data_IF_348605279052
#
_entry.id   IF_348605279052
#
_cell.length_a   1.000
_cell.length_b   1.000
_cell.length_c   1.000
_cell.angle_alpha   90.00
_cell.angle_beta   90.00
_cell.angle_gamma   90.00
#
_symmetry.space_group_name_H-M   'P 1'
#
loop_
_entity.id
_entity.type
_entity.pdbx_description
1 polymer ?
#
# COMPACT_ATOMS: atom_id res chain seq x y z
N UNK A 1 -19.69 17.00 -11.77
CA UNK A 1 -19.14 16.08 -11.03
C UNK A 1 -18.06 15.59 -11.49
N UNK A 2 -16.83 15.30 -11.30
CA UNK A 2 -15.61 14.75 -12.06
C UNK A 2 -15.66 13.53 -11.64
N UNK A 3 -16.04 12.21 -12.05
CA UNK A 3 -16.11 10.85 -12.25
C UNK A 3 -14.77 10.33 -10.44
N UNK A 4 -14.38 10.94 -10.42
CA UNK A 4 -12.53 10.43 -9.65
C UNK A 4 -13.01 10.70 -7.87
N UNK A 5 -13.85 11.59 -7.79
CA UNK A 5 -13.96 12.05 -6.44
C UNK A 5 -14.91 10.60 -5.47
N UNK A 6 -15.62 9.64 -6.76
CA UNK A 6 -16.26 8.64 -6.22
C UNK A 6 -15.68 7.83 -5.85
N UNK A 7 -14.70 7.22 -6.62
CA UNK A 7 -13.65 6.12 -6.24
C UNK A 7 -12.92 6.19 -4.90
N UNK A 8 -13.14 5.26 -4.28
CA UNK A 8 -12.73 5.11 -2.75
C UNK A 8 -11.43 4.07 -3.44
N UNK A 9 -10.29 4.52 -2.53
CA UNK A 9 -9.01 3.17 -2.63
C UNK A 9 -9.00 2.52 -1.63
N UNK A 10 -9.58 3.73 -0.30
CA UNK A 10 -9.52 2.20 0.66
C UNK A 10 -10.51 3.11 1.81
N UNK A 11 -10.45 3.33 3.36
CA UNK A 11 -11.29 3.69 3.93
C UNK A 11 -11.30 4.73 4.29
N UNK A 12 -10.15 5.44 4.48
CA UNK A 12 -9.96 7.01 4.31
C UNK A 12 -9.43 7.55 3.02
N UNK A 13 -9.11 6.81 2.21
CA UNK A 13 -8.56 7.47 0.96
C UNK A 13 -9.18 7.61 -0.16
N UNK A 14 -9.23 8.58 -1.56
CA UNK A 14 -10.05 8.65 -2.66
C UNK A 14 -9.00 8.64 -3.33
N UNK A 15 -9.54 8.37 -4.75
CA UNK A 15 -8.45 8.59 -6.00
C UNK A 15 -8.38 10.16 -6.49
N UNK A 16 -9.37 11.01 -5.75
CA UNK A 16 -9.28 12.06 -6.51
C UNK A 16 -8.10 12.83 -5.66
N UNK A 17 -8.10 12.33 -4.39
CA UNK A 17 -6.59 13.69 -3.19
C UNK A 17 -5.95 12.65 -3.80
N UNK A 18 -5.15 11.24 -4.45
CA UNK A 18 -4.18 10.93 -4.41
C UNK A 18 -3.41 11.32 -5.89
N UNK A 19 -4.79 11.89 -7.06
CA UNK A 19 -4.24 12.15 -8.07
C UNK A 19 -4.28 14.13 -8.23
N UNK A 20 -4.35 14.11 -6.99
CA UNK A 20 -4.10 16.17 -6.33
C UNK A 20 -2.70 16.41 -7.12
N UNK A 21 -2.66 17.44 -7.67
CA UNK A 21 -1.59 18.40 -8.21
C UNK A 21 -1.85 20.03 -8.53
N UNK A 22 -0.73 20.56 -7.69
CA UNK A 22 -0.82 21.95 -8.16
C UNK A 22 -0.33 22.39 -9.33
N UNK A 23 -0.31 21.71 -10.50
CA UNK A 23 -0.19 22.25 -11.82
C UNK A 23 -1.07 21.47 -12.90
N UNK A 24 -2.02 22.36 -13.77
CA UNK A 24 -2.84 21.91 -14.85
C UNK A 24 -1.92 22.07 -15.96
N UNK A 25 -2.50 21.11 -16.83
CA UNK A 25 -2.21 20.09 -17.80
C UNK A 25 -3.10 19.60 -19.16
N UNK A 26 -2.63 19.52 -20.25
CA UNK A 26 -3.51 19.90 -21.27
C UNK A 26 -4.28 18.52 -20.87
N UNK A 27 -3.85 17.50 -21.03
CA UNK A 27 -4.42 16.02 -20.76
C UNK A 27 -5.41 15.65 -19.11
N UNK A 28 -4.86 16.58 -18.13
CA UNK A 28 -5.46 16.46 -16.62
C UNK A 28 -3.89 15.07 -16.08
N UNK A 29 -4.57 14.97 -15.27
CA UNK A 29 -4.08 13.65 -14.36
C UNK A 29 -4.76 12.54 -14.47
N UNK A 30 -4.87 11.85 -15.19
CA UNK A 30 -5.72 10.89 -15.21
C UNK A 30 -5.39 9.34 -14.91
N UNK A 31 -4.89 8.50 -14.10
CA UNK A 31 -4.36 7.38 -13.72
C UNK A 31 -4.79 6.30 -14.55
N UNK A 32 -3.77 5.27 -15.56
CA UNK A 32 -4.65 4.03 -15.73
C UNK A 32 -4.88 2.96 -14.45
N UNK A 33 -5.22 2.18 -14.90
CA UNK A 33 -5.81 0.97 -14.14
C UNK A 33 -4.73 -0.03 -13.60
N UNK A 34 -3.97 0.06 -13.90
CA UNK A 34 -2.98 -0.51 -13.24
C UNK A 34 -2.41 0.34 -11.94
N UNK A 35 -2.01 2.03 -12.34
CA UNK A 35 -1.63 2.76 -11.58
C UNK A 35 -2.80 3.02 -10.05
N UNK A 36 -4.31 2.61 -10.45
CA UNK A 36 -5.10 2.37 -9.75
C UNK A 36 -5.12 1.82 -8.76
N UNK A 37 -4.50 1.02 -8.89
CA UNK A 37 -4.71 -0.81 -8.64
C UNK A 37 -3.10 -0.59 -7.74
N UNK A 38 -1.98 0.33 -7.78
CA UNK A 38 -0.72 0.36 -6.83
C UNK A 38 -1.80 1.54 -6.52
N UNK A 39 -2.19 2.79 -6.43
CA UNK A 39 -2.55 3.39 -5.22
C UNK A 39 -3.68 2.75 -4.22
N UNK A 40 -4.48 1.90 -4.62
CA UNK A 40 -4.88 0.70 -3.84
C UNK A 40 -4.01 0.31 -2.67
N UNK A 41 -3.24 -0.63 -3.18
CA UNK A 41 -2.32 -1.02 -2.45
C UNK A 41 -1.25 0.32 -1.94
N UNK A 42 -0.98 0.74 -1.88
CA UNK A 42 -0.42 1.86 -1.09
C UNK A 42 -1.48 2.46 -0.19
N UNK A 43 -2.28 2.63 -0.22
CA UNK A 43 -3.51 2.79 1.06
C UNK A 43 -3.46 2.02 2.01
N UNK A 44 -4.05 0.71 1.33
CA UNK A 44 -4.45 -0.65 2.05
C UNK A 44 -3.07 -0.90 3.41
N UNK A 45 -1.74 -0.63 2.22
CA UNK A 45 -0.56 -1.60 3.07
C UNK A 45 0.06 -0.36 4.18
N UNK A 46 0.07 0.89 3.55
CA UNK A 46 1.03 1.96 4.29
C UNK A 46 0.16 3.38 4.67
N UNK A 47 -0.90 3.96 4.18
CA UNK A 47 -1.56 5.04 4.41
C UNK A 47 -2.44 4.93 5.37
N UNK A 48 -3.12 3.73 5.44
CA UNK A 48 -3.75 3.16 6.56
C UNK A 48 -3.31 2.88 8.09
N UNK A 49 -2.32 2.20 8.05
CA UNK A 49 -1.88 1.85 8.40
C UNK A 49 -0.95 2.71 9.17
N UNK A 50 -0.27 3.41 8.78
CA UNK A 50 0.29 4.66 9.59
C UNK A 50 -0.47 5.97 9.67
N UNK A 51 -2.12 6.03 9.14
CA UNK A 51 -2.94 7.22 10.04
C UNK A 51 -3.38 6.56 10.95
N UNK A 52 -3.57 5.07 11.24
CA UNK A 52 -3.95 4.81 12.46
C UNK A 52 -3.01 4.79 13.32
N UNK A 53 -1.72 4.45 13.13
CA UNK A 53 -0.38 4.28 14.20
C UNK A 53 -0.72 5.71 14.98
N UNK A 54 -0.62 6.55 14.13
CA UNK A 54 0.18 8.17 14.35
C UNK A 54 -1.32 8.81 15.11
N UNK A 55 -2.25 8.76 15.03
CA UNK A 55 -3.69 8.95 15.72
C UNK A 55 -3.92 8.49 16.73
N UNK A 56 -3.27 6.85 16.57
CA UNK A 56 -3.36 6.73 18.37
C UNK A 56 -2.15 6.99 19.17
N UNK A 57 -1.21 7.05 18.66
CA UNK A 57 0.09 7.74 19.50
C UNK A 57 -0.34 8.45 19.86
N UNK A 58 -0.11 10.21 19.16
CA UNK A 58 0.02 11.43 19.14
C UNK A 58 -0.77 12.47 18.32
N UNK A 59 -1.93 11.73 17.84
CA UNK A 59 -2.62 12.74 16.74
C UNK A 59 -4.63 12.84 17.30
N UNK A 60 -5.16 13.38 16.61
CA UNK A 60 -6.67 12.99 16.83
C UNK A 60 -6.99 11.84 16.22
N UNK A 61 -7.97 11.28 16.57
CA UNK A 61 -8.41 9.83 16.42
C UNK A 61 -8.81 9.60 14.77
N UNK A 62 -9.41 10.86 14.43
CA UNK A 62 -9.64 11.53 13.37
C UNK A 62 -8.56 12.07 12.20
N UNK A 63 -7.55 12.73 12.77
CA UNK A 63 -6.84 13.61 11.70
C UNK A 63 -6.36 12.99 10.77
N UNK A 64 -6.56 13.19 9.48
CA UNK A 64 -6.05 12.91 8.14
C UNK A 64 -5.23 13.47 7.68
N UNK A 65 -4.24 11.94 7.16
CA UNK A 65 -3.06 12.60 6.70
C UNK A 65 -3.50 13.67 5.25
N UNK A 66 -2.75 14.74 5.24
CA UNK A 66 -2.81 15.75 4.08
C UNK A 66 -2.02 15.09 2.58
N UNK A 67 -2.73 14.58 1.95
CA UNK A 67 -2.20 13.88 0.85
C UNK A 67 -1.91 15.03 -0.21
N UNK A 68 -0.52 15.28 -1.01
CA UNK A 68 -0.53 16.42 -1.56
C UNK A 68 -0.51 16.01 -3.19
N UNK A 69 0.59 14.75 -3.08
CA UNK A 69 -0.13 13.87 -4.46
C UNK A 69 0.53 12.72 -4.24
N UNK A 70 -0.25 11.69 -5.01
CA UNK A 70 -0.21 10.26 -5.23
C UNK A 70 0.60 9.89 -6.57
N UNK A 71 -0.35 9.81 -7.60
CA UNK A 71 -0.17 9.69 -9.26
C UNK A 71 0.37 10.95 -9.74
N UNK A 72 0.90 10.97 -10.55
CA UNK A 72 1.55 12.22 -11.30
C UNK A 72 1.77 11.35 -13.00
N UNK A 73 0.35 11.96 -13.83
CA UNK A 73 0.92 11.85 -15.42
C UNK A 73 2.03 12.29 -16.13
N UNK A 74 2.94 11.52 -16.87
CA UNK A 74 4.35 12.02 -17.27
C UNK A 74 4.13 13.58 -17.75
N UNK A 75 3.17 14.38 -17.66
CA UNK A 75 2.90 15.93 -18.23
C UNK A 75 3.54 16.49 -17.15
N UNK A 76 2.47 15.80 -15.44
CA UNK A 76 2.38 16.12 -14.41
C UNK A 76 3.65 16.47 -13.87
N UNK A 77 4.25 15.03 -13.80
CA UNK A 77 5.50 14.99 -13.62
C UNK A 77 6.67 15.71 -13.86
N UNK A 78 6.70 15.98 -15.31
CA UNK A 78 7.99 16.54 -15.66
C UNK A 78 7.33 18.12 -15.35
N UNK A 79 6.52 18.58 -15.53
CA UNK A 79 6.46 19.68 -14.64
C UNK A 79 6.78 20.31 -13.11
N UNK A 80 6.41 19.13 -12.40
CA UNK A 80 7.42 18.94 -10.99
C UNK A 80 8.15 18.65 -11.05
N UNK A 81 9.21 18.87 -12.30
CA UNK A 81 10.73 18.34 -12.47
C UNK A 81 11.19 16.73 -12.30
N UNK A 82 10.27 15.90 -11.76
CA UNK A 82 10.05 14.47 -11.91
C UNK A 82 10.88 13.91 -12.83
N UNK A 83 11.79 12.54 -12.26
CA UNK A 83 12.43 11.61 -13.48
C UNK A 83 11.16 11.00 -14.16
N UNK A 84 11.22 10.71 -15.49
CA UNK A 84 10.66 9.78 -16.08
C UNK A 84 10.50 8.42 -15.76
N UNK A 85 11.48 8.36 -14.87
CA UNK A 85 11.39 6.76 -14.09
C UNK A 85 10.79 6.90 -12.87
N UNK A 86 10.41 7.71 -12.30
CA UNK A 86 9.58 8.33 -10.99
C UNK A 86 8.45 7.12 -10.73
N UNK A 87 8.33 7.12 -9.34
CA UNK A 87 7.37 5.69 -8.71
C UNK A 87 5.47 6.43 -8.81
N UNK A 88 5.90 8.03 -8.75
CA UNK A 88 4.86 8.54 -8.89
C UNK A 88 4.25 8.40 -10.26
N UNK A 89 4.59 8.31 -11.43
CA UNK A 89 3.79 7.71 -12.70
C UNK A 89 3.36 6.48 -12.78
N UNK A 90 3.65 5.15 -11.91
CA UNK A 90 3.11 4.14 -11.77
C UNK A 90 2.31 4.21 -10.47
N UNK A 91 1.98 5.14 -9.58
CA UNK A 91 1.09 5.19 -8.93
C UNK A 91 1.95 4.20 -7.17
N UNK A 92 2.83 4.09 -7.06
CA UNK A 92 3.76 3.28 -6.02
C UNK A 92 4.19 4.61 -5.18
N UNK A 93 4.08 6.02 -5.25
CA UNK A 93 4.56 6.45 -4.50
C UNK A 93 3.07 8.10 -3.89
N UNK A 94 4.08 8.59 -2.53
CA UNK A 94 2.76 9.59 -2.46
C UNK A 94 3.67 10.53 -1.56
N UNK A 95 3.08 12.05 -1.93
CA UNK A 95 3.96 12.81 -1.05
C UNK A 95 2.90 13.44 -0.05
N UNK A 96 3.33 13.37 1.74
CA UNK A 96 2.26 13.96 2.25
C UNK A 96 2.45 15.43 3.06
N UNK A 97 1.74 16.03 3.32
CA UNK A 97 2.26 17.35 3.45
C UNK A 97 2.51 17.26 5.38
N UNK A 98 3.31 17.24 5.84
CA UNK A 98 3.22 17.55 7.35
C UNK A 98 3.48 19.07 8.27
N UNK A 99 2.61 19.21 8.93
CA UNK A 99 2.94 20.45 10.22
C UNK A 99 3.99 20.84 10.58
N UNK A 100 4.79 19.99 10.49
CA UNK A 100 6.12 20.37 10.76
C UNK A 100 7.26 18.82 10.88
N UNK A 101 8.49 19.57 11.42
CA UNK A 101 9.58 18.30 11.71
C UNK A 101 8.95 17.24 11.93
N UNK A 102 8.93 17.37 13.40
CA UNK A 102 7.82 16.76 14.46
C UNK A 102 6.80 15.69 13.89
N UNK A 103 5.41 15.62 13.01
CA UNK A 103 5.19 14.99 12.59
C UNK A 103 5.46 14.54 11.20
N UNK A 104 6.65 15.12 10.12
CA UNK A 104 7.53 14.36 9.34
C UNK A 104 8.44 13.39 9.78
N UNK A 105 8.81 13.43 11.16
CA UNK A 105 10.14 12.52 11.82
C UNK A 105 8.77 11.42 12.46
N UNK A 106 8.13 11.60 13.08
CA UNK A 106 6.90 10.36 13.12
C UNK A 106 6.33 10.07 12.56
N UNK A 107 6.11 10.42 11.25
CA UNK A 107 5.57 9.57 10.15
C UNK A 107 6.53 8.33 9.73
N UNK A 108 8.04 8.66 9.64
CA UNK A 108 8.73 8.12 8.71
C UNK A 108 9.40 7.34 9.89
N UNK A 109 9.24 7.06 11.13
CA UNK A 109 9.16 6.54 12.22
C UNK A 109 8.41 5.17 12.14
N UNK A 110 6.84 5.23 11.98
CA UNK A 110 5.77 4.69 12.08
C UNK A 110 6.21 3.92 10.54
N UNK A 111 6.83 4.46 9.43
CA UNK A 111 6.62 3.86 8.23
C UNK A 111 8.04 2.91 8.07
N UNK A 112 9.01 3.16 9.32
CA UNK A 112 10.53 1.94 9.24
C UNK A 112 9.46 0.91 10.38
N UNK A 113 8.84 1.39 11.16
CA UNK A 113 8.17 0.06 11.91
C UNK A 113 7.30 -0.85 11.57
N UNK A 114 6.51 -0.40 10.48
CA UNK A 114 5.86 -1.08 9.92
C UNK A 114 6.60 -2.04 8.71
N UNK A 115 7.57 -1.45 7.87
CA UNK A 115 8.00 -1.91 6.81
C UNK A 115 8.96 -3.39 7.53
N UNK A 116 9.62 -3.25 9.07
CA UNK A 116 10.48 -4.33 9.67
C UNK A 116 9.33 -5.11 10.06
N UNK A 117 8.29 -4.74 10.29
CA UNK A 117 7.32 -5.82 10.95
C UNK A 117 6.25 -6.67 10.01
N UNK A 118 6.33 -5.96 8.89
CA UNK A 118 6.33 -6.89 7.23
C UNK A 118 6.94 -8.00 7.11
N UNK A 119 8.35 -7.08 6.75
CA UNK A 119 9.65 -8.10 6.90
C UNK A 119 9.60 -9.30 7.84
N UNK A 120 9.25 -9.12 9.13
CA UNK A 120 9.39 -10.29 10.02
C UNK A 120 8.15 -11.07 9.84
N UNK A 121 6.85 -10.90 9.56
CA UNK A 121 6.02 -11.51 8.95
C UNK A 121 6.15 -12.62 7.83
N UNK A 122 6.56 -12.13 6.98
CA UNK A 122 7.27 -13.20 6.11
C UNK A 122 8.30 -13.71 6.05
N UNK A 123 8.87 -13.68 6.98
CA UNK A 123 9.88 -14.38 7.42
C UNK A 123 9.49 -15.66 8.33
N UNK A 124 8.16 -15.46 9.35
CA UNK A 124 7.69 -16.25 10.08
C UNK A 124 6.86 -17.06 8.94
N UNK A 125 6.15 -16.31 8.32
CA UNK A 125 5.59 -17.61 6.99
C UNK A 125 6.32 -18.02 6.19
N UNK A 126 6.93 -18.04 5.81
CA UNK A 126 8.09 -19.15 4.86
C UNK A 126 8.31 -20.17 5.90
N UNK A 127 9.09 -19.57 7.22
CA UNK A 127 9.75 -20.57 8.09
C UNK A 127 8.68 -21.88 8.29
N UNK A 128 7.22 -21.61 8.25
CA UNK A 128 6.44 -22.10 8.44
C UNK A 128 5.95 -23.40 7.40
N UNK A 129 6.30 -22.97 6.47
CA UNK A 129 5.76 -24.34 5.19
C UNK A 129 6.84 -25.04 4.94
N UNK A 130 8.24 -24.66 5.62
CA UNK A 130 9.48 -25.68 5.47
C UNK A 130 9.45 -26.60 6.51
N UNK A 131 8.41 -27.15 7.04
CA UNK A 131 8.16 -28.43 8.00
C UNK A 131 7.03 -28.94 8.18
N UNK A 132 7.37 -29.84 6.40
CA UNK A 132 6.38 -31.25 6.72
C UNK A 132 7.21 -32.15 7.24
N UNK A 133 7.07 -32.76 8.46
CA UNK A 133 7.14 -34.09 8.87
C UNK A 133 6.74 -35.08 8.85
N UNK A 134 7.26 -35.99 7.95
CA UNK A 134 6.58 -37.26 7.39
C UNK A 134 6.46 -38.32 9.47
N UNK A 135 5.04 -38.09 9.46
CA UNK A 135 4.50 -39.23 10.58
C UNK A 135 3.69 -40.00 9.41
N UNK A 136 4.06 -41.36 8.73
CA UNK A 136 3.06 -42.13 8.71
C UNK A 136 2.75 -43.08 10.03
N UNK A 137 1.46 -43.64 10.47
CA UNK A 137 1.31 -44.64 10.63
C UNK A 137 -0.40 -45.10 10.10
N UNK A 138 -0.26 -46.37 9.64
CA UNK A 138 -1.66 -47.39 9.30
C UNK A 138 -2.10 -47.69 10.59
N UNK A 139 -3.37 -48.30 10.22
CA UNK A 139 -4.15 -49.15 10.58
C UNK A 139 -5.44 -49.35 10.96
N UNK A 140 -6.13 -49.92 10.13
CA UNK A 140 -7.74 -50.55 9.59
C UNK A 140 -9.09 -50.43 10.45
N UNK A 141 -10.27 -50.63 10.21
CA UNK A 141 -11.05 -50.98 10.96
C UNK A 141 -12.57 -50.59 10.40
N UNK A 142 -13.26 -51.42 9.56
CA UNK A 142 -14.33 -51.88 8.99
C UNK A 142 -15.85 -51.14 9.07
N UNK A 143 -16.71 -51.29 8.26
CA UNK A 143 -18.55 -51.52 7.76
C UNK A 143 -19.20 -50.46 8.42
N UNK A 144 -20.24 -50.29 7.21
CA UNK A 144 -21.17 -49.64 7.01
C UNK A 144 -22.47 -50.78 7.88
N UNK A 145 -23.94 -49.95 7.38
CA UNK A 145 -24.59 -49.40 6.39
C UNK A 145 -25.70 -48.76 6.80
N UNK A 146 -26.10 -47.49 5.87
CA UNK A 146 -28.24 -47.55 5.45
C UNK A 146 -28.38 -46.20 5.84
N UNK A 147 -28.64 -45.37 4.56
CA UNK A 147 -29.75 -44.58 4.43
C UNK A 147 -30.87 -44.46 4.94
N UNK A 148 -31.24 -42.51 4.29
CA UNK A 148 -32.64 -42.14 4.23
C UNK A 148 -32.19 -40.78 3.25
N UNK A 149 -32.94 -40.06 2.25
CA UNK A 149 -33.07 -39.17 1.72
C UNK A 149 -33.14 -37.74 2.21
N UNK A 150 -32.49 -36.55 1.30
CA UNK A 150 -33.30 -35.19 0.91
C UNK A 150 -32.94 -34.32 0.62
N UNK A 151 -33.57 -33.98 -0.70
CA UNK A 151 -33.17 -32.67 -1.48
C UNK A 151 -32.10 -31.97 -2.05
N UNK A 152 -31.73 -31.70 -2.93
CA UNK A 152 -31.42 -30.53 -4.13
C UNK A 152 -30.60 -29.25 -3.36
N UNK A 153 -29.95 -29.18 -3.81
CA UNK A 153 -28.89 -27.62 -2.94
C UNK A 153 -27.79 -27.60 -4.21
N UNK A 154 -27.80 -26.70 -5.36
CA UNK A 154 -27.34 -25.84 -5.63
C UNK A 154 -25.80 -25.40 -4.49
N UNK A 155 -24.01 -25.99 -5.32
CA UNK A 155 -24.10 -24.41 -6.47
C UNK A 155 -22.90 -25.14 -7.37
N UNK A 156 -23.16 -24.50 -8.67
CA UNK A 156 -21.51 -25.19 -9.79
C UNK A 156 -20.90 -23.72 -8.90
N UNK A 157 -19.20 -24.75 -8.95
CA UNK A 157 -18.26 -24.15 -9.23
C UNK A 157 -17.77 -23.02 -7.97
N UNK A 158 -16.51 -23.69 -7.47
CA UNK A 158 -15.42 -22.54 -7.08
C UNK A 158 -14.46 -22.43 -7.84
N UNK A 159 -14.55 -21.24 -8.00
CA UNK A 159 -13.63 -20.60 -8.84
C UNK A 159 -11.92 -20.69 -7.72
N UNK A 160 -10.52 -20.74 -8.75
CA UNK A 160 -9.49 -20.98 -8.09
C UNK A 160 -8.88 -19.65 -7.03
N UNK A 161 -8.48 -20.01 -6.24
CA UNK A 161 -7.54 -19.33 -4.98
C UNK A 161 -6.47 -18.75 -6.43
N UNK A 162 -6.88 -17.37 -6.53
CA UNK A 162 -5.00 -16.62 -6.87
C UNK A 162 -4.11 -16.86 -5.87
N UNK A 163 -3.30 -18.05 -5.25
CA UNK A 163 -2.42 -17.54 -4.54
C UNK A 163 -1.53 -16.44 -5.48
N UNK A 164 -2.00 -15.19 -4.58
CA UNK A 164 -1.30 -13.97 -4.97
C UNK A 164 -0.15 -13.98 -4.02
N UNK A 165 1.45 -14.32 -4.48
CA UNK A 165 2.29 -14.17 -3.22
C UNK A 165 2.40 -13.06 -2.86
N UNK A 166 2.40 -13.08 -1.65
CA UNK A 166 2.31 -11.49 -1.07
C UNK A 166 4.00 -11.09 -1.02
N UNK A 167 4.53 -10.46 -2.09
CA UNK A 167 5.71 -9.73 -2.43
C UNK A 167 5.80 -9.04 -1.21
N UNK A 168 7.08 -9.29 -0.98
CA UNK A 168 8.05 -9.08 0.25
C UNK A 168 8.00 -6.91 0.32
N UNK A 169 6.93 -6.10 0.55
CA UNK A 169 6.92 -5.19 0.43
C UNK A 169 7.63 -4.48 1.20
N UNK A 170 8.64 -4.45 1.03
CA UNK A 170 9.53 -2.83 1.38
C UNK A 170 9.49 -1.78 0.70
N UNK A 171 9.43 -0.69 1.38
CA UNK A 171 9.62 0.53 0.78
C UNK A 171 11.05 0.67 -0.28
N UNK A 172 10.76 1.28 -0.90
CA UNK A 172 12.00 1.39 -2.14
C UNK A 172 12.63 3.27 -2.48
N UNK A 173 11.81 4.20 -1.62
CA UNK A 173 12.11 5.43 -1.25
C UNK A 173 11.41 5.96 -0.08
N UNK A 174 12.22 6.40 0.96
CA UNK A 174 11.79 7.62 2.32
C UNK A 174 12.77 8.59 2.28
N UNK A 175 11.98 9.64 2.15
CA UNK A 175 12.73 10.94 2.82
C UNK A 175 11.84 11.94 3.17
N UNK A 176 12.03 12.84 3.60
CA UNK A 176 11.73 14.16 4.18
C UNK A 176 12.25 15.56 3.36
N UNK A 177 11.66 16.27 2.61
CA UNK A 177 12.34 17.40 2.25
C UNK A 177 11.46 18.48 2.71
N UNK A 178 12.14 19.96 3.17
CA UNK A 178 11.80 21.11 3.33
C UNK A 178 11.63 22.11 2.11
N UNK A 179 10.99 22.58 2.04
CA UNK A 179 10.53 23.49 1.25
C UNK A 179 11.09 24.75 1.79
N UNK A 180 11.55 25.90 1.06
CA UNK A 180 12.26 27.10 0.81
C UNK A 180 11.02 28.54 1.84
N UNK A 181 9.89 27.68 1.86
CA UNK A 181 8.74 28.60 2.58
C UNK A 181 8.79 28.17 3.83
N UNK A 182 9.39 26.68 4.52
CA UNK A 182 9.16 26.15 5.64
C UNK A 182 8.20 25.22 5.70
N UNK A 183 7.66 24.68 4.91
CA UNK A 183 6.81 23.57 4.60
C UNK A 183 8.08 22.38 4.62
N UNK A 184 7.36 21.22 5.22
CA UNK A 184 7.27 19.87 5.45
C UNK A 184 6.81 19.01 4.69
N UNK A 185 7.69 18.13 3.78
CA UNK A 185 6.72 16.87 2.88
C UNK A 185 7.64 15.32 3.55
N UNK A 186 6.67 14.31 3.43
CA UNK A 186 7.47 13.07 4.02
C UNK A 186 6.97 12.52 2.23
N UNK A 187 7.61 12.13 1.11
CA UNK A 187 8.06 11.12 0.24
C UNK A 187 8.20 9.73 0.48
N UNK A 188 7.16 8.91 0.40
CA UNK A 188 6.83 7.82 0.36
C UNK A 188 6.93 6.67 -0.85
N UNK A 189 7.86 5.89 -1.46
CA UNK A 189 7.42 5.14 -2.64
C UNK A 189 7.61 3.72 -2.68
N UNK A 190 7.01 2.79 -2.74
CA UNK A 190 7.02 1.10 -2.77
C UNK A 190 7.59 0.63 -3.78
N UNK A 191 8.03 0.23 -4.10
CA UNK A 191 7.90 -0.95 -5.90
C UNK A 191 8.00 -2.52 -5.18
N UNK A 192 6.81 -3.30 -5.96
CA UNK A 192 6.01 -4.97 -6.02
C UNK A 192 7.56 -5.34 -6.29
N UNK A 193 8.77 -4.99 -7.28
CA UNK A 193 9.87 -5.94 -7.65
C UNK A 193 11.27 -5.03 -7.71
N UNK A 194 12.28 -5.37 -7.53
CA UNK A 194 13.69 -5.20 -7.02
C UNK A 194 13.66 -4.05 -6.74
N UNK A 195 13.44 -3.74 -5.27
CA UNK A 195 13.83 -2.72 -4.02
C UNK A 195 15.04 -2.31 -4.36
N UNK A 196 15.28 -1.23 -4.82
CA UNK A 196 16.50 -0.23 -5.13
C UNK A 196 16.99 0.63 -4.51
N UNK A 197 17.73 0.50 -3.20
CA UNK A 197 17.62 1.88 -2.53
C UNK A 197 17.23 2.60 -1.26
N UNK A 198 17.27 1.71 -0.78
CA UNK A 198 17.12 2.42 1.25
C UNK A 198 17.96 3.87 1.41
N UNK A 199 17.24 5.01 0.92
CA UNK A 199 17.66 6.31 0.92
C UNK A 199 16.98 6.98 2.12
N UNK A 200 17.73 7.17 3.34
CA UNK A 200 16.89 7.63 4.42
C UNK A 200 17.86 8.86 4.45
N UNK A 201 17.68 9.70 4.25
CA UNK A 201 18.14 11.53 4.31
C UNK A 201 16.96 12.64 4.44
N UNK A 202 17.42 13.62 5.16
CA UNK A 202 17.12 14.55 5.30
C UNK A 202 17.64 15.54 4.26
N UNK A 203 16.89 15.90 3.28
CA UNK A 203 17.41 16.70 2.05
C UNK A 203 17.41 18.36 2.29
N UNK A 204 18.01 19.16 2.79
CA UNK A 204 18.12 20.42 3.27
C UNK A 204 18.32 21.38 2.59
#
# INVERSE_FOLDING_TARGET
MNKTNLIRLSEHFTLAELCKTSHTTATGNTPPPAAINNLKNLCDNWLEPLRHSYNTRYGDPDEPLIISSGYRSPEVNRKAGGSPTSNHTTGCAVDIRCLGLEQAIRYAAILLDLADTRGREFKGAQASEGSQVSEGSQLEGSQAPVASQASEGSPCSVAPQASEGTLESDFDELFIERSFRGTYWLHLAVRPTANRHKTAFVQT
#
